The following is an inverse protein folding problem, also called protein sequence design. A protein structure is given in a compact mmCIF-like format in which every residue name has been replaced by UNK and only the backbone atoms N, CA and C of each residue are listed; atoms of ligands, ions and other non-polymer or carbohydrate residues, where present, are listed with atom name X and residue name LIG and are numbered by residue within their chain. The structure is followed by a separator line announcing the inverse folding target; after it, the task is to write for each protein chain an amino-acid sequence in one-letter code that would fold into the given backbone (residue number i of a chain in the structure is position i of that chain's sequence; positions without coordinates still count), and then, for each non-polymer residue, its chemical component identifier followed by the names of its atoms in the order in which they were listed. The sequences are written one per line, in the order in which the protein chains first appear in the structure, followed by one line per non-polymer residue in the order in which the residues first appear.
data_IF_495347515834
#
_entry.id   IF_495347515834
#
_cell.length_a   1.000
_cell.length_b   1.000
_cell.length_c   1.000
_cell.angle_alpha   90.00
_cell.angle_beta   90.00
_cell.angle_gamma   90.00
#
_symmetry.space_group_name_H-M   'P 1'
#
loop_
_entity.id
_entity.type
_entity.pdbx_description
1 polymer ?
#
# COMPACT_ATOMS: atom_id res chain seq x y z
N UNK A 1 -8.47 13.59 23.23
CA UNK A 1 -8.25 13.59 24.77
C UNK A 1 -8.34 12.34 25.28
N UNK A 2 -10.01 12.92 25.57
CA UNK A 2 -10.60 11.75 27.09
C UNK A 2 -10.79 10.06 26.18
N UNK A 3 -10.55 9.82 24.72
CA UNK A 3 -10.47 8.63 24.63
C UNK A 3 -8.86 7.65 24.73
N UNK A 4 -7.40 8.92 24.50
CA UNK A 4 -6.51 8.72 25.12
C UNK A 4 -6.19 8.11 26.68
N UNK A 5 -6.59 8.83 27.58
CA UNK A 5 -6.92 8.93 28.93
C UNK A 5 -7.34 6.93 29.40
N UNK A 6 -8.64 6.72 28.74
CA UNK A 6 -9.10 5.21 28.84
C UNK A 6 -8.73 4.24 27.73
N UNK A 7 -7.97 4.46 27.32
CA UNK A 7 -8.06 3.69 25.86
C UNK A 7 -7.73 2.32 25.87
N UNK A 8 -9.04 1.47 25.93
CA UNK A 8 -9.05 0.00 25.72
C UNK A 8 -7.31 -1.01 25.43
N UNK A 9 -6.71 -1.88 26.15
CA UNK A 9 -5.25 -2.05 25.58
C UNK A 9 -5.52 -2.78 24.32
N UNK A 10 -6.64 -2.99 23.51
CA UNK A 10 -6.13 -4.20 22.16
C UNK A 10 -6.34 -2.78 20.94
N UNK A 11 -6.74 -1.62 21.85
CA UNK A 11 -6.38 -0.64 20.57
C UNK A 11 -4.98 -0.05 20.78
N UNK A 12 -4.57 0.32 21.88
CA UNK A 12 -3.22 1.06 21.97
C UNK A 12 -2.51 -0.08 21.56
N UNK A 13 -2.62 -1.40 21.83
CA UNK A 13 -1.60 -2.41 21.06
C UNK A 13 -1.42 -2.42 19.23
N UNK A 14 -2.72 -1.96 18.75
CA UNK A 14 -3.19 -2.47 17.19
C UNK A 14 -2.58 -0.87 16.82
N UNK A 15 -2.90 -0.01 17.51
CA UNK A 15 -2.29 1.74 16.98
C UNK A 15 -1.09 1.80 17.16
N UNK A 16 -0.55 1.38 18.00
CA UNK A 16 1.16 1.39 18.19
C UNK A 16 2.27 0.32 17.38
N UNK A 17 1.50 -0.36 16.71
CA UNK A 17 1.86 -1.82 15.80
C UNK A 17 1.92 -1.31 14.95
N UNK A 18 0.25 -1.08 14.51
CA UNK A 18 -0.15 -0.10 12.89
C UNK A 18 1.30 0.85 12.79
N UNK A 19 1.28 1.59 13.75
CA UNK A 19 2.35 2.64 13.85
C UNK A 19 3.90 2.37 13.48
N UNK A 20 3.83 1.49 14.20
CA UNK A 20 5.40 0.61 14.03
C UNK A 20 5.84 0.05 12.44
N UNK A 21 4.70 -0.58 12.17
CA UNK A 21 4.42 -1.46 10.46
C UNK A 21 4.60 -0.09 9.46
N UNK A 22 3.74 0.81 9.80
CA UNK A 22 3.83 1.94 8.32
C UNK A 22 5.28 3.38 8.51
N UNK A 23 5.70 3.31 9.94
CA UNK A 23 6.79 4.47 10.08
C UNK A 23 8.54 3.54 9.49
N UNK A 24 7.92 2.01 10.17
CA UNK A 24 9.34 1.25 9.76
C UNK A 24 9.89 0.37 8.37
N UNK A 25 8.35 0.53 7.38
CA UNK A 25 8.54 -0.14 6.44
C UNK A 25 7.88 0.71 5.25
N UNK A 26 6.76 1.30 5.43
CA UNK A 26 6.40 2.40 4.33
C UNK A 26 6.55 3.37 4.04
N UNK A 27 7.42 4.09 5.24
CA UNK A 27 7.81 5.26 4.64
C UNK A 27 9.59 5.54 4.53
N UNK A 28 9.81 5.59 3.49
CA UNK A 28 10.98 4.87 2.89
C UNK A 28 12.11 6.45 3.41
N UNK A 29 11.53 7.85 3.72
CA UNK A 29 12.40 8.74 4.75
C UNK A 29 11.75 9.14 5.58
N UNK A 30 12.59 9.04 6.94
CA UNK A 30 12.06 9.84 8.10
C UNK A 30 12.20 11.10 8.05
N UNK A 31 11.26 12.42 8.32
CA UNK A 31 11.66 13.53 8.96
C UNK A 31 13.04 13.28 9.88
N UNK A 32 14.38 14.57 9.31
CA UNK A 32 15.16 14.37 9.97
C UNK A 32 14.89 15.63 10.97
N UNK A 33 14.49 15.88 11.40
CA UNK A 33 13.86 17.13 12.12
C UNK A 33 13.61 16.13 13.51
N UNK A 34 14.12 16.02 14.55
CA UNK A 34 13.76 15.68 15.82
C UNK A 34 13.17 17.11 16.75
N UNK A 35 11.85 16.87 16.45
CA UNK A 35 11.02 17.68 17.07
C UNK A 35 10.07 16.94 18.48
N UNK A 36 10.98 17.22 19.93
CA UNK A 36 10.26 16.27 20.84
C UNK A 36 9.19 17.56 21.45
N UNK A 37 8.19 17.24 21.97
CA UNK A 37 7.09 17.67 22.61
C UNK A 37 7.80 18.55 23.86
N UNK A 38 6.86 19.43 24.28
CA UNK A 38 7.87 20.22 25.29
C UNK A 38 6.84 20.14 26.25
N UNK A 39 5.33 18.83 26.38
CA UNK A 39 4.70 18.23 27.04
C UNK A 39 4.30 17.26 26.78
N UNK A 40 4.21 16.14 27.48
CA UNK A 40 3.47 14.96 26.87
C UNK A 40 2.06 15.27 28.09
N UNK A 41 0.83 14.42 27.65
CA UNK A 41 -0.62 14.25 28.48
C UNK A 41 -0.40 13.96 29.98
N UNK A 42 0.63 12.58 29.64
CA UNK A 42 0.78 11.82 30.55
C UNK A 42 1.42 12.60 32.02
N UNK A 43 2.37 13.37 31.25
CA UNK A 43 3.17 14.24 32.34
C UNK A 43 2.09 15.61 32.69
N UNK A 44 0.90 16.18 32.47
CA UNK A 44 0.26 16.87 32.65
C UNK A 44 -0.48 16.77 34.20
N UNK A 45 -0.24 17.70 34.84
CA UNK A 45 0.03 17.46 36.36
C UNK A 45 -1.03 17.06 36.99
N UNK A 46 -2.67 17.30 36.74
CA UNK A 46 -3.86 16.50 37.06
C UNK A 46 -3.97 15.68 36.71
N UNK A 47 -3.97 15.36 35.08
CA UNK A 47 -3.90 13.84 34.48
C UNK A 47 -2.78 12.68 35.00
N UNK A 48 -1.36 13.51 35.58
CA UNK A 48 -0.64 12.41 35.96
C UNK A 48 -0.88 11.78 37.45
N UNK A 49 -2.06 12.45 38.16
CA UNK A 49 -2.51 12.48 39.59
C UNK A 49 -3.86 11.66 39.71
N UNK A 50 -4.21 11.46 38.32
CA UNK A 50 -5.91 10.85 38.47
C UNK A 50 -5.63 9.08 38.78
N UNK A 51 -5.45 8.30 39.42
CA UNK A 51 -5.31 6.94 39.60
C UNK A 51 -6.49 5.84 38.99
N UNK A 52 -7.62 6.53 38.68
CA UNK A 52 -8.06 6.24 37.39
C UNK A 52 -7.89 5.98 36.21
N UNK A 53 -6.90 6.43 35.80
CA UNK A 53 -6.39 6.36 34.41
C UNK A 53 -5.39 5.28 34.21
N UNK A 54 -5.64 4.22 33.76
CA UNK A 54 -4.74 3.28 32.91
C UNK A 54 -3.92 3.26 32.18
N UNK A 55 -2.79 4.04 32.57
CA UNK A 55 -1.62 4.66 32.18
C UNK A 55 -0.68 3.24 31.96
N UNK A 56 -1.37 2.07 30.39
CA UNK A 56 -0.40 1.49 29.83
C UNK A 56 0.85 2.12 28.99
N UNK A 57 2.00 1.51 29.13
CA UNK A 57 3.12 1.87 28.38
C UNK A 57 2.41 1.81 26.71
N UNK A 58 3.08 2.67 26.06
CA UNK A 58 3.35 2.34 24.56
C UNK A 58 3.72 3.48 23.80
N UNK A 59 4.09 3.37 22.72
CA UNK A 59 4.69 4.51 21.78
C UNK A 59 4.18 5.80 21.31
N UNK A 60 3.10 5.45 20.96
CA UNK A 60 2.04 6.85 20.30
C UNK A 60 1.44 7.72 21.80
N UNK A 61 1.33 8.69 22.09
CA UNK A 61 0.90 9.73 22.74
C UNK A 61 0.09 11.18 22.46
N UNK A 62 -0.29 11.63 23.03
CA UNK A 62 -0.24 13.11 22.84
C UNK A 62 0.42 13.96 23.26
N UNK A 63 1.16 14.51 22.98
CA UNK A 63 2.02 15.34 23.05
C UNK A 63 1.58 16.98 22.61
N UNK A 64 2.39 18.84 23.21
CA UNK A 64 1.56 19.68 22.71
C UNK A 64 3.22 20.37 22.35
N UNK A 65 3.39 21.42 21.65
CA UNK A 65 4.19 22.31 21.47
C UNK A 65 4.19 23.61 22.22
N UNK A 66 3.48 23.25 22.95
CA UNK A 66 2.89 24.75 24.02
C UNK A 66 3.33 24.58 25.37
N UNK A 67 4.12 24.93 26.09
CA UNK A 67 4.31 24.69 27.74
C UNK A 67 2.73 24.90 28.43
N UNK A 68 2.31 24.03 29.06
CA UNK A 68 1.31 24.15 30.11
C UNK A 68 1.26 25.30 30.84
N UNK A 69 -0.02 26.50 31.19
CA UNK A 69 0.13 27.22 32.12
C UNK A 69 0.80 27.30 33.27
N UNK A 70 0.88 26.00 33.95
CA UNK A 70 1.71 25.12 35.08
C UNK A 70 3.02 25.30 35.27
N UNK A 71 3.49 25.34 34.29
CA UNK A 71 4.89 25.37 34.14
C UNK A 71 5.34 26.71 33.51
N UNK A 72 4.65 27.70 33.40
CA UNK A 72 4.73 28.96 32.99
C UNK A 72 5.16 30.14 34.28
N UNK A 73 5.47 31.29 34.29
CA UNK A 73 5.14 32.61 35.12
C UNK A 73 3.17 32.56 35.65
N UNK A 74 2.76 32.24 34.57
CA UNK A 74 1.60 31.72 35.25
C UNK A 74 1.17 30.87 36.17
N UNK A 75 1.93 30.14 36.99
CA UNK A 75 1.78 29.16 38.13
C UNK A 75 1.77 29.84 39.26
N UNK A 76 2.48 31.17 39.47
CA UNK A 76 1.99 31.49 40.68
C UNK A 76 1.54 32.92 40.95
N UNK A 77 0.28 33.27 41.13
CA UNK A 77 -0.41 34.50 41.50
C UNK A 77 -0.81 34.90 42.41
N UNK A 78 -1.21 36.12 42.75
CA UNK A 78 -1.34 36.71 44.26
C UNK A 78 -2.74 36.50 44.52
N UNK A 79 -2.76 36.58 45.76
CA UNK A 79 -4.05 35.85 46.29
C UNK A 79 -5.34 36.68 46.11
N UNK A 80 -5.31 37.92 45.69
CA UNK A 80 -6.06 38.95 45.60
C UNK A 80 -6.59 39.27 43.98
N UNK A 81 -6.68 38.04 43.37
CA UNK A 81 -7.14 37.95 42.22
C UNK A 81 -8.44 37.57 41.57
N UNK A 82 -9.36 37.72 40.61
CA UNK A 82 -10.47 37.16 40.08
C UNK A 82 -10.36 35.81 39.73
N UNK A 83 -11.40 34.45 40.11
CA UNK A 83 -11.36 33.55 39.61
C UNK A 83 -10.99 33.43 38.00
N UNK A 84 -11.45 34.02 36.88
CA UNK A 84 -11.35 34.23 35.74
C UNK A 84 -9.85 34.20 35.57
N UNK A 85 -8.69 34.94 36.63
CA UNK A 85 -7.59 35.21 36.12
C UNK A 85 -6.75 33.49 36.93
N UNK A 86 -7.01 33.07 37.29
CA UNK A 86 -6.87 31.69 38.72
C UNK A 86 -6.99 30.24 37.75
N UNK A 87 -8.73 29.90 36.84
CA UNK A 87 -8.84 29.25 36.33
C UNK A 87 -8.36 29.69 34.90
N UNK A 88 -6.93 29.24 34.17
CA UNK A 88 -6.79 29.77 32.89
C UNK A 88 -7.88 28.59 32.12
N UNK A 89 -7.73 28.86 31.05
CA UNK A 89 -8.37 27.85 29.79
C UNK A 89 -7.31 26.49 29.41
N UNK A 90 -7.41 25.72 29.32
CA UNK A 90 -6.49 24.37 28.55
C UNK A 90 -5.47 25.11 27.10
N UNK A 91 -4.25 25.87 27.74
CA UNK A 91 -3.84 26.06 26.86
C UNK A 91 -3.04 25.35 25.90
N UNK A 92 -3.34 23.82 26.00
CA UNK A 92 -2.58 23.11 25.34
C UNK A 92 -2.68 22.30 24.15
N UNK A 93 -2.06 22.90 23.09
CA UNK A 93 -2.12 22.63 21.18
C UNK A 93 -1.34 21.00 21.58
N UNK A 94 -2.61 19.71 21.35
CA UNK A 94 -2.24 18.62 21.57
C UNK A 94 -2.30 17.79 19.85
N UNK A 95 -1.25 17.14 19.93
CA UNK A 95 -0.91 16.41 18.79
C UNK A 95 -0.88 14.77 19.10
N UNK A 96 -0.80 13.55 17.67
CA UNK A 96 -0.17 12.60 18.26
C UNK A 96 1.70 12.48 17.98
N UNK A 97 2.27 12.35 18.54
CA UNK A 97 3.58 12.04 18.94
C UNK A 97 4.23 10.61 19.05
N UNK A 98 5.13 9.98 18.45
CA UNK A 98 6.09 8.83 18.96
C UNK A 98 7.11 9.07 20.25
N UNK A 99 6.60 8.83 21.36
CA UNK A 99 7.51 8.85 22.28
C UNK A 99 8.92 8.67 22.26
N UNK A 100 8.75 7.52 21.42
CA UNK A 100 10.58 6.78 21.72
C UNK A 100 10.82 7.56 19.66
N UNK A 101 10.53 7.80 19.30
CA UNK A 101 10.89 8.23 17.81
C UNK A 101 11.47 9.72 17.70
N UNK A 102 10.49 10.26 19.16
CA UNK A 102 10.49 12.10 19.15
C UNK A 102 10.58 12.27 17.66
N UNK A 103 8.93 12.19 16.95
CA UNK A 103 8.67 12.52 16.16
C UNK A 103 7.33 12.73 15.74
N UNK A 104 6.53 13.86 15.14
CA UNK A 104 5.06 14.73 15.51
C UNK A 104 4.37 13.43 14.16
N UNK A 105 3.02 12.66 14.72
CA UNK A 105 2.57 11.57 13.51
C UNK A 105 2.32 12.52 12.21
N UNK A 106 2.01 13.94 12.63
CA UNK A 106 1.95 14.85 11.44
C UNK A 106 2.63 15.11 10.24
N UNK A 107 3.89 14.90 10.84
CA UNK A 107 4.89 14.85 9.55
C UNK A 107 5.25 13.85 8.86
N UNK A 108 4.31 13.14 9.15
CA UNK A 108 4.01 11.66 7.86
C UNK A 108 2.54 11.62 7.33
N UNK A 109 2.61 12.82 5.98
CA UNK A 109 1.16 13.26 5.39
C UNK A 109 1.23 12.44 4.24
N UNK A 110 2.69 11.85 3.61
CA UNK A 110 2.97 11.49 2.22
C UNK A 110 2.12 9.65 2.16
N UNK A 111 1.93 9.53 1.20
CA UNK A 111 1.04 7.93 1.29
C UNK A 111 2.02 6.31 1.51
N UNK A 112 1.23 5.85 2.14
CA UNK A 112 1.96 4.90 2.81
C UNK A 112 2.57 4.09 1.16
N UNK A 113 3.80 3.53 1.09
CA UNK A 113 4.40 3.28 -0.02
C UNK A 113 5.74 1.84 0.30
N UNK A 114 5.54 0.66 -0.24
CA UNK A 114 6.62 -0.32 -0.48
C UNK A 114 7.31 -0.77 -1.43
N UNK A 115 6.89 0.99 -2.29
CA UNK A 115 7.71 0.98 -3.72
C UNK A 115 9.36 0.76 -3.50
N UNK A 116 9.89 0.93 -2.22
CA UNK A 116 11.26 1.85 -2.32
C UNK A 116 11.77 0.24 -1.99
N UNK A 117 10.54 -0.72 -1.41
CA UNK A 117 11.53 -2.09 -0.67
C UNK A 117 11.42 -3.22 -2.01
N UNK A 118 10.19 -3.28 -3.08
CA UNK A 118 10.02 -3.98 -3.58
C UNK A 118 9.50 -3.61 -5.15
N UNK A 119 9.87 -2.37 -5.61
CA UNK A 119 10.15 -1.28 -6.48
C UNK A 119 10.43 -2.72 -7.53
N UNK A 120 9.97 -1.81 -9.06
CA UNK A 120 10.42 -2.95 -10.32
C UNK A 120 12.27 -2.38 -10.70
N UNK A 121 13.05 -3.20 -10.87
CA UNK A 121 14.11 -2.67 -10.95
C UNK A 121 14.31 -1.87 -12.67
N UNK A 122 14.47 -0.80 -12.43
CA UNK A 122 14.30 -0.02 -14.08
C UNK A 122 15.66 0.15 -14.40
N UNK A 123 16.18 -0.34 -15.79
CA UNK A 123 17.58 0.06 -16.26
C UNK A 123 17.99 1.23 -16.34
N UNK A 124 19.01 1.47 -16.05
CA UNK A 124 19.40 2.69 -16.20
C UNK A 124 19.38 3.82 -17.13
N UNK A 125 19.32 3.75 -18.26
CA UNK A 125 19.20 4.35 -18.95
C UNK A 125 17.51 4.98 -19.14
N UNK A 126 16.98 4.64 -18.15
CA UNK A 126 15.41 4.71 -18.28
C UNK A 126 14.93 5.79 -16.82
N UNK A 127 15.76 5.02 -15.53
CA UNK A 127 15.87 6.08 -14.54
C UNK A 127 16.42 7.48 -14.53
N UNK A 128 17.24 8.23 -15.63
CA UNK A 128 17.69 9.50 -15.74
C UNK A 128 17.02 10.33 -16.12
N UNK A 129 16.22 9.65 -17.01
CA UNK A 129 15.09 10.67 -17.80
C UNK A 129 13.56 10.20 -17.92
N UNK A 130 12.78 9.31 -17.78
CA UNK A 130 11.68 8.71 -17.57
C UNK A 130 11.10 8.10 -16.23
N UNK A 131 11.95 7.87 -15.45
CA UNK A 131 11.69 6.69 -14.46
C UNK A 131 12.62 7.55 -13.07
N UNK A 132 12.63 8.44 -12.76
CA UNK A 132 13.34 9.25 -11.80
C UNK A 132 13.26 8.55 -10.56
N UNK A 133 14.12 8.31 -9.53
CA UNK A 133 14.23 7.39 -8.33
C UNK A 133 14.44 8.92 -7.12
N UNK A 134 12.64 8.46 -6.73
CA UNK A 134 11.90 9.35 -6.23
C UNK A 134 12.34 8.56 -4.57
N UNK A 135 12.29 9.93 -3.97
CA UNK A 135 12.80 9.78 -2.60
C UNK A 135 11.90 9.26 -1.65
N UNK A 136 10.15 9.09 -1.79
CA UNK A 136 8.89 8.74 -1.26
C UNK A 136 8.18 8.16 -2.43
N UNK A 137 8.24 6.73 -3.12
CA UNK A 137 7.82 7.02 -4.62
C UNK A 137 6.30 6.83 -4.27
N UNK A 138 5.41 6.91 -5.09
CA UNK A 138 3.62 6.83 -4.98
C UNK A 138 3.41 5.14 -4.59
N UNK A 139 1.90 5.16 -4.35
CA UNK A 139 1.89 3.44 -3.88
C UNK A 139 1.88 2.82 -5.14
N UNK A 140 1.46 3.49 -6.07
CA UNK A 140 1.07 3.20 -7.61
C UNK A 140 1.42 4.12 -8.68
N UNK A 141 3.06 4.09 -9.14
CA UNK A 141 3.31 4.85 -10.07
C UNK A 141 2.12 4.46 -11.42
N UNK A 142 2.01 5.36 -12.09
CA UNK A 142 1.78 5.54 -14.01
C UNK A 142 2.93 5.45 -14.42
N UNK A 143 3.15 4.97 -15.43
CA UNK A 143 4.17 4.69 -16.44
C UNK A 143 3.67 5.56 -17.49
N UNK A 144 4.87 6.60 -18.49
CA UNK A 144 4.36 6.80 -19.60
C UNK A 144 3.45 6.40 -20.87
N UNK A 145 2.70 7.60 -21.12
CA UNK A 145 1.52 6.83 -22.66
C UNK A 145 2.54 6.67 -23.48
N UNK A 146 1.63 5.95 -24.31
CA UNK A 146 2.26 6.10 -25.48
C UNK A 146 2.23 6.48 -25.83
N UNK A 147 2.03 8.16 -26.21
CA UNK A 147 2.83 9.04 -26.95
C UNK A 147 3.85 10.08 -26.38
N UNK A 148 3.91 9.78 -24.80
CA UNK A 148 4.92 9.78 -24.10
C UNK A 148 6.09 9.27 -24.71
N UNK A 149 5.86 8.13 -24.09
CA UNK A 149 6.86 6.76 -25.26
C UNK A 149 7.73 7.40 -26.62
N UNK A 150 6.71 7.78 -27.08
CA UNK A 150 7.13 8.44 -28.76
C UNK A 150 8.12 9.44 -28.63
N UNK A 151 7.95 10.50 -27.73
CA UNK A 151 8.30 11.69 -27.48
C UNK A 151 9.77 11.49 -26.79
N UNK A 152 9.61 10.29 -25.80
CA UNK A 152 11.19 10.21 -25.08
C UNK A 152 12.13 9.32 -26.41
N UNK A 153 11.77 8.95 -27.60
CA UNK A 153 12.56 8.86 -28.04
C UNK A 153 13.84 9.41 -28.18
N UNK A 154 14.02 10.98 -28.55
CA UNK A 154 14.61 12.49 -28.31
C UNK A 154 15.40 11.74 -27.14
N UNK A 155 15.10 11.17 -26.27
CA UNK A 155 15.91 11.43 -24.62
C UNK A 155 16.51 10.40 -24.83
N UNK A 156 16.32 9.47 -25.83
CA UNK A 156 17.46 7.96 -25.79
C UNK A 156 19.04 8.31 -25.44
N UNK A 157 19.69 7.77 -24.39
CA UNK A 157 21.20 7.72 -24.82
C UNK A 157 21.94 7.29 -25.80
N UNK A 158 22.87 7.35 -26.72
CA UNK A 158 23.27 7.15 -27.55
C UNK A 158 24.05 5.51 -27.41
N UNK A 159 24.05 5.05 -25.87
CA UNK A 159 24.55 3.59 -25.62
C UNK A 159 23.28 2.37 -25.95
N UNK A 160 22.05 2.91 -25.97
CA UNK A 160 20.92 2.10 -25.82
C UNK A 160 20.37 2.34 -27.32
N UNK A 161 19.50 1.37 -27.91
CA UNK A 161 18.93 1.42 -28.89
C UNK A 161 17.57 1.82 -28.61
N UNK A 162 17.66 2.51 -29.86
CA UNK A 162 16.08 3.35 -29.44
C UNK A 162 14.72 2.35 -29.62
N UNK A 163 14.81 1.24 -30.12
CA UNK A 163 13.53 0.51 -30.02
C UNK A 163 14.29 -0.54 -28.92
N UNK A 164 14.81 -0.59 -28.80
CA UNK A 164 14.88 -1.38 -26.81
C UNK A 164 14.64 -0.15 -25.85
N UNK A 165 14.80 1.24 -26.16
CA UNK A 165 14.49 2.08 -25.16
C UNK A 165 13.49 2.71 -24.82
N UNK A 166 12.26 2.20 -26.15
CA UNK A 166 11.04 2.52 -26.50
C UNK A 166 10.33 1.49 -25.54
N UNK A 167 10.65 -0.36 -25.85
CA UNK A 167 10.05 -1.03 -25.27
C UNK A 167 9.86 -1.39 -24.12
N UNK A 168 11.26 -1.07 -23.68
CA UNK A 168 11.17 -0.92 -21.68
C UNK A 168 10.65 -0.58 -21.34
N UNK A 169 10.29 1.12 -21.73
CA UNK A 169 9.23 1.96 -21.30
C UNK A 169 8.02 1.52 -21.62
N UNK A 170 7.65 1.04 -22.73
CA UNK A 170 6.30 0.19 -22.72
C UNK A 170 5.80 -0.88 -22.06
N UNK A 171 6.91 -1.78 -21.77
CA UNK A 171 6.68 -2.42 -20.85
C UNK A 171 6.28 -1.98 -19.49
N UNK A 172 7.38 -1.31 -18.36
CA UNK A 172 6.61 -0.48 -17.50
C UNK A 172 5.52 0.07 -17.18
N UNK A 173 5.36 0.84 -17.78
CA UNK A 173 4.00 1.80 -18.11
C UNK A 173 2.61 0.80 -18.69
N UNK A 174 2.85 -0.41 -19.24
CA UNK A 174 1.84 -1.46 -19.62
C UNK A 174 1.32 -2.23 -18.52
N UNK A 175 -0.13 -2.13 -18.06
CA UNK A 175 -0.94 -3.05 -16.97
C UNK A 175 -1.54 -3.73 -17.33
N UNK A 176 -2.53 -3.66 -18.33
CA UNK A 176 -2.94 -4.68 -18.82
C UNK A 176 -2.68 -5.69 -20.08
N UNK A 177 -1.75 -4.80 -20.79
CA UNK A 177 -0.99 -5.41 -22.28
C UNK A 177 0.83 -6.02 -21.50
N UNK A 178 0.73 -5.77 -19.96
CA UNK A 178 2.31 -6.08 -20.03
C UNK A 178 2.22 -7.28 -20.44
N UNK A 179 1.30 -8.80 -19.99
CA UNK A 179 2.01 -9.73 -20.75
C UNK A 179 1.93 -10.66 -22.01
N UNK A 180 0.66 -9.94 -22.71
CA UNK A 180 0.69 -9.85 -23.88
C UNK A 180 2.04 -8.93 -25.26
N UNK A 181 2.60 -8.27 -24.45
CA UNK A 181 4.53 -7.70 -24.81
C UNK A 181 5.20 -8.17 -24.25
N UNK A 182 5.41 -9.27 -23.28
CA UNK A 182 6.10 -10.09 -23.19
C UNK A 182 6.39 -10.81 -24.16
N UNK A 183 5.30 -11.36 -23.94
CA UNK A 183 4.94 -12.21 -24.97
C UNK A 183 5.57 -12.25 -26.43
N UNK A 184 5.35 -11.08 -26.66
CA UNK A 184 5.94 -9.95 -28.27
C UNK A 184 7.34 -10.38 -28.17
N UNK A 185 7.69 -9.71 -26.76
CA UNK A 185 8.94 -9.54 -27.01
C UNK A 185 10.24 -10.45 -26.58
N UNK A 186 9.38 -11.65 -26.43
CA UNK A 186 10.32 -13.07 -26.23
C UNK A 186 10.11 -13.81 -27.53
N UNK A 187 9.72 -13.14 -28.53
CA UNK A 187 9.52 -13.87 -29.98
C UNK A 187 10.12 -12.81 -30.50
N UNK A 188 11.09 -11.59 -30.27
CA UNK A 188 11.53 -10.43 -30.96
C UNK A 188 12.79 -10.51 -30.45
N UNK A 189 13.39 -9.41 -31.99
CA UNK A 189 14.99 -9.50 -30.86
C UNK A 189 15.24 -7.66 -30.64
N UNK A 190 13.93 -7.67 -30.38
CA UNK A 190 13.98 -5.21 -30.07
C UNK A 190 14.92 -5.57 -28.21
N UNK A 191 14.51 -7.00 -27.37
CA UNK A 191 15.42 -6.68 -26.35
C UNK A 191 16.25 -7.58 -26.17
N UNK A 192 17.31 -7.14 -25.20
CA UNK A 192 18.17 -8.33 -24.87
C UNK A 192 18.58 -9.14 -23.78
N UNK A 193 17.78 -10.27 -23.72
CA UNK A 193 17.35 -11.20 -23.21
C UNK A 193 18.98 -11.59 -22.11
N UNK A 194 20.58 -11.42 -22.69
CA UNK A 194 21.40 -11.57 -22.09
C UNK A 194 21.61 -10.97 -20.82
N UNK A 195 20.83 -9.13 -21.07
CA UNK A 195 21.50 -8.11 -20.39
C UNK A 195 20.43 -8.42 -19.04
N UNK A 196 21.47 -8.79 -17.40
CA UNK A 196 20.91 -8.69 -15.92
C UNK A 196 20.04 -7.83 -15.87
N UNK A 197 19.73 -6.58 -16.27
CA UNK A 197 18.76 -5.51 -15.81
C UNK A 197 17.62 -5.78 -16.89
N UNK A 198 17.47 -6.43 -17.89
CA UNK A 198 16.63 -6.13 -18.37
C UNK A 198 16.09 -7.51 -18.07
N UNK A 199 16.27 -8.93 -17.56
CA UNK A 199 15.84 -10.23 -17.14
C UNK A 199 15.32 -9.93 -15.70
N UNK A 200 15.64 -8.73 -14.81
CA UNK A 200 15.48 -8.69 -13.81
C UNK A 200 14.40 -8.22 -13.68
N UNK A 201 13.84 -6.73 -14.58
CA UNK A 201 13.17 -5.74 -14.77
C UNK A 201 11.78 -6.95 -14.92
N UNK A 202 12.30 -7.82 -16.46
CA UNK A 202 10.94 -8.56 -16.71
C UNK A 202 10.02 -9.42 -15.54
N UNK A 203 11.15 -10.26 -14.41
CA UNK A 203 11.24 -10.96 -13.49
C UNK A 203 10.33 -9.92 -12.75
N UNK A 204 10.36 -9.11 -11.77
CA UNK A 204 9.81 -7.85 -10.98
C UNK A 204 8.53 -7.91 -11.65
N UNK A 205 8.30 -7.69 -13.13
CA UNK A 205 7.07 -7.40 -13.93
C UNK A 205 6.08 -8.71 -13.73
N UNK A 206 7.24 -10.08 -14.37
CA UNK A 206 5.94 -11.25 -14.16
C UNK A 206 5.72 -11.38 -12.61
N UNK A 207 6.17 -11.12 -11.60
CA UNK A 207 5.87 -11.42 -10.33
C UNK A 207 4.18 -10.59 -9.96
N UNK A 208 4.16 -9.14 -10.43
CA UNK A 208 3.67 -8.45 -10.20
C UNK A 208 1.95 -8.90 -10.44
N UNK A 209 0.78 -9.03 -9.43
CA UNK A 209 -0.46 -9.74 -9.72
C UNK A 209 -1.41 -8.07 -10.22
N UNK A 210 -1.05 -7.16 -10.41
CA UNK A 210 -1.42 -5.36 -9.99
C UNK A 210 -2.80 -5.57 -9.02
N UNK A 211 -3.76 -4.22 -8.57
CA UNK A 211 -4.56 -4.04 -7.75
C UNK A 211 -5.64 -5.51 -8.41
N UNK A 212 -6.52 -5.41 -7.09
CA UNK A 212 -7.29 -6.38 -6.65
C UNK A 212 -8.70 -5.82 -7.51
N UNK A 213 -9.24 -6.91 -8.20
CA UNK A 213 -10.38 -5.89 -9.44
C UNK A 213 -11.62 -7.08 -9.41
N UNK A 214 -12.69 -7.08 -8.99
CA UNK A 214 -13.58 -8.36 -8.79
C UNK A 214 -14.31 -8.60 -10.38
N UNK A 215 -13.91 -7.95 -11.52
CA UNK A 215 -14.09 -9.04 -12.83
C UNK A 215 -12.58 -9.63 -12.47
N UNK A 216 -11.37 -9.92 -12.33
CA UNK A 216 -10.66 -10.62 -12.56
C UNK A 216 -10.21 -11.95 -11.94
N UNK A 217 -11.00 -11.84 -10.83
CA UNK A 217 -11.07 -12.98 -9.61
C UNK A 217 -9.72 -13.37 -9.10
N UNK A 218 -9.31 -14.25 -8.52
CA UNK A 218 -7.91 -14.88 -8.07
C UNK A 218 -6.70 -14.17 -8.64
N UNK A 219 -6.62 -14.07 -9.87
CA UNK A 219 -5.44 -13.43 -11.19
C UNK A 219 -4.83 -12.90 -10.43
N UNK A 220 -6.17 -11.69 -10.46
CA UNK A 220 -5.80 -10.13 -9.96
C UNK A 220 -5.76 -9.65 -11.68
N UNK A 221 -5.17 -8.56 -11.92
CA UNK A 221 -5.21 -7.31 -13.15
C UNK A 221 -4.30 -7.51 -14.25
N UNK A 222 -3.02 -7.90 -13.35
CA UNK A 222 -2.09 -8.52 -14.49
C UNK A 222 -2.10 -9.45 -15.14
N UNK A 223 -2.33 -10.77 -14.08
CA UNK A 223 -2.57 -12.35 -15.06
C UNK A 223 -3.80 -12.90 -15.47
N UNK A 224 -4.78 -12.06 -15.30
CA UNK A 224 -6.14 -12.09 -16.22
C UNK A 224 -5.61 -12.90 -17.64
N UNK A 225 -5.24 -12.42 -17.86
CA UNK A 225 -4.41 -13.01 -20.07
C UNK A 225 -4.07 -14.75 -19.62
N UNK A 226 -4.40 -14.82 -18.65
CA UNK A 226 -3.68 -16.58 -18.09
C UNK A 226 -4.84 -17.94 -18.32
N UNK A 227 -6.36 -16.52 -18.46
CA UNK A 227 -7.30 -17.12 -18.38
C UNK A 227 -7.73 -17.65 -20.09
N UNK A 228 -7.05 -17.31 -20.73
CA UNK A 228 -6.76 -17.87 -22.29
C UNK A 228 -5.63 -19.04 -22.41
N UNK A 229 -6.47 -19.99 -23.02
CA UNK A 229 -5.62 -21.14 -23.06
C UNK A 229 -4.39 -20.85 -24.08
N UNK A 230 -5.13 -20.35 -25.22
CA UNK A 230 -4.68 -20.12 -26.07
C UNK A 230 -2.83 -19.19 -25.96
N UNK A 231 -3.30 -18.08 -25.24
CA UNK A 231 -1.93 -17.44 -24.94
C UNK A 231 -1.32 -17.69 -23.45
N UNK A 232 -1.75 -18.90 -23.13
CA UNK A 232 -0.52 -19.49 -21.81
C UNK A 232 0.14 -20.77 -22.78
N UNK A 233 -0.92 -21.19 -23.92
CA UNK A 233 0.23 -22.15 -24.78
C UNK A 233 1.11 -21.38 -25.50
N UNK A 234 1.37 -20.72 -25.78
CA UNK A 234 2.04 -19.89 -26.63
C UNK A 234 3.16 -19.15 -25.64
N UNK A 235 3.09 -18.57 -24.33
CA UNK A 235 3.83 -17.90 -23.73
C UNK A 235 4.71 -19.20 -23.16
N UNK A 236 4.17 -20.61 -22.45
CA UNK A 236 4.44 -21.74 -22.05
C UNK A 236 5.69 -22.69 -22.52
N UNK A 237 5.53 -22.07 -24.18
CA UNK A 237 6.39 -22.37 -25.46
C UNK A 237 7.81 -21.39 -25.41
N UNK A 238 7.11 -20.74 -25.30
CA UNK A 238 8.36 -18.99 -25.33
C UNK A 238 9.15 -19.60 -24.29
N UNK A 239 8.62 -19.21 -23.13
CA UNK A 239 9.48 -19.51 -21.77
C UNK A 239 10.71 -20.42 -21.57
N UNK A 240 10.48 -21.58 -22.11
CA UNK A 240 10.71 -23.39 -21.95
C UNK A 240 12.12 -22.78 -22.93
N UNK A 241 11.59 -22.10 -23.88
CA UNK A 241 12.74 -22.23 -25.61
C UNK A 241 13.53 -21.06 -24.97
N UNK A 242 13.01 -20.39 -24.47
CA UNK A 242 14.34 -19.40 -23.92
C UNK A 242 14.82 -19.72 -22.43
N UNK A 243 14.91 -20.95 -22.08
CA UNK A 243 15.72 -20.77 -20.46
C UNK A 243 14.95 -20.22 -19.71
N UNK A 244 14.48 -19.43 -19.85
CA UNK A 244 13.87 -18.53 -18.81
C UNK A 244 13.43 -19.40 -17.25
N UNK A 245 13.94 -20.70 -17.16
CA UNK A 245 13.00 -21.46 -15.63
C UNK A 245 14.10 -21.43 -14.64
N UNK A 246 14.01 -20.95 -13.65
CA UNK A 246 14.90 -21.26 -12.81
C UNK A 246 15.40 -22.72 -12.75
N UNK A 247 16.67 -22.70 -12.23
CA UNK A 247 17.24 -24.46 -11.95
C UNK A 247 16.66 -24.49 -10.70
N UNK A 248 15.67 -25.34 -10.34
CA UNK A 248 15.66 -25.22 -8.78
C UNK A 248 16.75 -25.85 -8.09
N UNK A 249 16.86 -24.37 -7.24
CA UNK A 249 17.78 -24.79 -6.20
C UNK A 249 16.88 -25.52 -5.14
N UNK A 250 16.55 -26.91 -4.70
CA UNK A 250 16.52 -27.89 -3.65
C UNK A 250 16.22 -29.25 -4.50
N UNK A 251 16.71 -29.49 -5.00
CA UNK A 251 16.93 -31.35 -5.76
C UNK A 251 18.65 -31.24 -5.49
N UNK A 252 19.28 -31.59 -4.87
CA UNK A 252 20.25 -32.25 -4.48
C UNK A 252 20.25 -33.69 -6.22
N UNK A 253 20.89 -33.13 -6.92
CA UNK A 253 21.23 -34.54 -7.63
C UNK A 253 20.19 -35.22 -8.25
N UNK A 254 19.60 -34.95 -8.68
CA UNK A 254 18.70 -34.69 -10.84
C UNK A 254 19.30 -33.86 -11.80
N UNK A 255 19.62 -34.71 -12.68
CA UNK A 255 20.28 -34.12 -13.96
C UNK A 255 19.66 -32.98 -14.70
N UNK A 256 20.03 -31.82 -15.01
CA UNK A 256 19.57 -30.75 -15.45
C UNK A 256 18.81 -30.56 -17.21
N UNK A 257 19.32 -32.10 -17.42
CA UNK A 257 18.02 -32.51 -18.98
C UNK A 257 16.39 -32.89 -18.53
N UNK A 258 17.01 -33.22 -17.27
CA UNK A 258 15.49 -34.60 -16.83
C UNK A 258 14.53 -33.28 -16.23
N UNK A 259 14.73 -32.37 -15.77
CA UNK A 259 14.00 -31.46 -15.01
C UNK A 259 13.69 -30.28 -16.38
N UNK A 260 14.00 -30.11 -17.14
CA UNK A 260 13.49 -29.23 -18.67
C UNK A 260 12.79 -30.07 -19.67
N UNK A 261 12.70 -31.03 -19.38
CA UNK A 261 12.26 -32.43 -20.17
C UNK A 261 10.44 -32.59 -19.42
N UNK A 262 10.55 -32.64 -17.91
CA UNK A 262 9.68 -32.46 -17.36
C UNK A 262 8.82 -31.40 -16.98
N UNK A 263 9.38 -30.33 -16.93
CA UNK A 263 8.86 -29.23 -17.01
C UNK A 263 8.26 -29.18 -18.68
N UNK A 264 8.71 -29.00 -19.97
CA UNK A 264 8.23 -29.47 -21.30
C UNK A 264 7.10 -30.16 -21.30
N UNK A 265 6.78 -31.47 -20.58
CA UNK A 265 5.61 -32.36 -20.60
C UNK A 265 4.91 -31.50 -20.10
N UNK A 266 5.09 -30.62 -18.83
CA UNK A 266 3.76 -30.35 -17.88
C UNK A 266 3.34 -29.35 -18.47
N UNK A 267 4.17 -28.25 -18.89
CA UNK A 267 3.54 -27.06 -19.97
C UNK A 267 2.85 -28.07 -21.17
N UNK A 268 3.16 -28.64 -21.84
CA UNK A 268 2.43 -29.35 -22.88
C UNK A 268 0.99 -29.60 -22.26
N UNK A 269 0.85 -30.62 -21.27
CA UNK A 269 -0.36 -30.92 -20.57
C UNK A 269 -1.26 -30.19 -19.91
N UNK A 270 -0.80 -28.92 -19.18
CA UNK A 270 -1.60 -27.93 -18.76
C UNK A 270 -0.68 -26.75 -18.97
N UNK A 271 -0.56 -25.92 -19.76
CA UNK A 271 0.33 -24.87 -19.86
C UNK A 271 -0.06 -23.88 -18.92
N UNK A 272 -1.60 -23.56 -18.30
CA UNK A 272 -1.73 -22.51 -17.24
C UNK A 272 -1.46 -23.06 -15.98
N UNK A 273 -1.34 -24.31 -15.89
CA UNK A 273 -0.96 -24.91 -14.02
C UNK A 273 0.92 -24.86 -14.07
N UNK A 274 1.49 -25.17 -14.87
CA UNK A 274 3.01 -24.95 -15.51
C UNK A 274 3.06 -23.41 -14.99
N UNK A 275 2.17 -22.24 -15.80
CA UNK A 275 2.83 -21.04 -15.49
C UNK A 275 2.67 -20.67 -14.43
N UNK A 276 1.49 -20.92 -13.82
CA UNK A 276 0.98 -20.39 -11.97
C UNK A 276 1.94 -21.47 -11.00
N UNK A 277 2.23 -22.10 -11.43
CA UNK A 277 3.38 -22.92 -10.53
C UNK A 277 4.70 -22.41 -10.72
N UNK A 278 4.95 -21.99 -11.84
CA UNK A 278 6.41 -21.26 -12.31
C UNK A 278 6.38 -19.94 -11.80
N UNK A 279 5.22 -19.16 -11.72
CA UNK A 279 5.50 -18.03 -11.58
C UNK A 279 5.71 -18.01 -9.64
N UNK A 280 4.76 -19.05 -9.27
CA UNK A 280 4.95 -19.25 -7.64
C UNK A 280 5.96 -19.40 -7.41
N UNK A 281 7.18 -20.59 -7.66
CA UNK A 281 8.60 -20.42 -7.44
C UNK A 281 8.99 -19.36 -7.37
N UNK A 282 8.64 -18.50 -8.41
CA UNK A 282 9.58 -17.12 -8.53
C UNK A 282 9.43 -16.06 -7.49
N UNK A 283 8.62 -16.36 -6.83
CA UNK A 283 8.02 -15.55 -6.11
C UNK A 283 8.94 -16.12 -4.43
N UNK A 284 8.93 -17.34 -4.14
CA UNK A 284 9.21 -18.19 -3.04
C UNK A 284 10.99 -18.32 -3.19
N UNK A 285 11.35 -17.38 -4.47
CA UNK A 285 12.76 -17.24 -4.15
C UNK A 285 13.74 -15.85 -3.55
N UNK A 286 12.04 -15.47 -3.43
CA UNK A 286 12.32 -13.74 -3.24
C UNK A 286 12.03 -13.38 -1.70
N UNK A 287 11.26 -14.89 -1.24
CA UNK A 287 10.91 -14.60 0.50
C UNK A 287 11.61 -15.01 1.67
N UNK A 288 13.06 -15.66 1.24
CA UNK A 288 13.95 -16.02 1.78
C UNK A 288 14.68 -14.62 2.23
N UNK A 289 14.70 -13.58 1.83
CA UNK A 289 16.00 -12.72 1.98
C UNK A 289 15.33 -11.27 2.01
N UNK A 290 13.81 -10.47 0.88
CA UNK A 290 13.55 -9.56 1.11
C UNK A 290 11.74 -9.18 1.88
N UNK A 291 10.92 -10.42 2.55
CA UNK A 291 9.92 -9.83 2.95
C UNK A 291 9.89 -9.29 4.18
N UNK A 292 8.98 -7.91 4.35
CA UNK A 292 8.70 -7.30 5.18
C UNK A 292 9.10 -7.51 6.51
N UNK A 293 8.23 -8.54 6.53
CA UNK A 293 8.08 -9.57 8.32
C UNK A 293 9.80 -9.70 8.59
N UNK A 294 10.84 -9.93 7.37
CA UNK A 294 12.20 -10.47 7.81
C UNK A 294 12.84 -9.10 8.01
N UNK A 295 12.25 -7.85 7.92
CA UNK A 295 12.76 -7.09 8.25
C UNK A 295 12.17 -6.32 9.43
N UNK A 296 10.90 -6.71 9.78
CA UNK A 296 10.32 -6.19 10.82
C UNK A 296 11.15 -7.38 12.04
N UNK A 297 11.32 -8.55 11.67
CA UNK A 297 12.01 -9.13 12.35
C UNK A 297 13.54 -9.10 12.92
N UNK A 298 14.40 -8.74 12.24
CA UNK A 298 15.40 -8.22 12.01
C UNK A 298 15.87 -6.79 12.62
N UNK A 299 15.01 -5.86 12.53
CA UNK A 299 15.16 -4.39 13.47
C UNK A 299 14.47 -4.50 15.20
N UNK A 300 13.69 -5.99 15.25
CA UNK A 300 13.32 -6.08 16.34
C UNK A 300 14.36 -7.19 17.45
N UNK A 301 15.00 -6.76 18.12
CA UNK A 301 15.40 -7.44 19.50
C UNK A 301 14.13 -7.72 20.25
N UNK A 302 13.48 -9.26 20.11
CA UNK A 302 12.73 -9.81 20.63
C UNK A 302 12.64 -9.86 21.57
N UNK A 303 13.12 -9.30 22.90
CA UNK A 303 12.87 -9.67 24.28
C UNK A 303 11.42 -10.54 24.38
N UNK A 304 11.73 -11.87 24.71
CA UNK A 304 10.71 -12.79 24.93
C UNK A 304 9.77 -12.27 26.07
N UNK A 305 8.83 -11.15 26.34
CA UNK A 305 7.77 -11.48 27.28
C UNK A 305 6.56 -10.71 26.13
N UNK A 306 5.66 -11.08 26.62
CA UNK A 306 4.07 -11.21 25.91
C UNK A 306 3.70 -11.71 24.70
N UNK A 307 3.35 -12.59 24.77
CA UNK A 307 2.78 -13.22 23.68
C UNK A 307 1.25 -12.20 22.87
N UNK A 308 1.29 -11.65 21.90
CA UNK A 308 0.31 -11.94 21.00
C UNK A 308 0.70 -11.78 19.16
N UNK A 309 0.41 -12.87 18.52
CA UNK A 309 -0.21 -12.70 16.87
C UNK A 309 -1.09 -11.87 16.97
N UNK A 310 -1.65 -10.92 16.45
CA UNK A 310 -2.69 -10.40 15.63
C UNK A 310 -2.31 -9.58 14.12
N UNK A 311 -2.15 -10.44 13.16
CA UNK A 311 -2.79 -9.16 11.65
C UNK A 311 -3.95 -9.83 11.32
N UNK A 312 -5.04 -9.37 12.09
CA UNK A 312 -6.51 -9.48 11.36
C UNK A 312 -6.75 -9.07 9.75
N UNK A 313 -6.79 -9.66 8.97
CA UNK A 313 -7.05 -9.66 7.67
C UNK A 313 -8.91 -9.53 8.00
N UNK A 314 -9.58 -8.30 7.65
CA UNK A 314 -10.80 -8.52 7.10
C UNK A 314 -11.00 -9.07 5.95
N UNK A 315 -11.77 -9.98 5.88
CA UNK A 315 -12.49 -10.57 4.63
C UNK A 315 -14.01 -11.18 5.00
N UNK A 316 -15.04 -10.64 4.70
CA UNK A 316 -16.05 -10.47 5.02
C UNK A 316 -16.56 -12.18 5.32
N UNK A 317 -17.13 -12.60 6.38
CA UNK A 317 -18.26 -13.23 6.53
C UNK A 317 -19.18 -12.74 7.33
N UNK A 318 -21.20 -12.85 6.81
CA UNK A 318 -22.14 -12.80 7.01
C UNK A 318 -22.56 -14.34 7.83
N UNK A 319 -22.65 -13.89 9.27
CA UNK A 319 -23.95 -15.17 9.36
C UNK A 319 -23.90 -15.39 10.18
N UNK A 320 -25.17 -15.15 11.14
CA UNK A 320 -25.86 -15.92 12.38
C UNK A 320 -25.91 -15.29 14.25
N UNK A 321 -26.17 -14.54 14.26
CA UNK A 321 -26.73 -14.03 15.67
C UNK A 321 -27.51 -15.20 15.98
N UNK A 322 -26.59 -16.49 16.91
CA UNK A 322 -27.60 -17.29 17.66
C UNK A 322 -27.75 -16.76 19.11
N UNK A 323 -28.77 -16.13 19.56
CA UNK A 323 -28.56 -16.43 21.76
C UNK A 323 -29.35 -17.36 21.90
N UNK A 324 -28.47 -17.77 22.98
CA UNK A 324 -29.20 -18.73 23.88
C UNK A 324 -28.88 -18.39 25.10
N UNK A 325 -30.05 -17.76 26.08
CA UNK A 325 -29.39 -17.96 27.44
C UNK A 325 -31.54 -18.12 27.82
N UNK A 326 -31.24 -19.23 28.72
CA UNK A 326 -32.66 -19.72 29.18
C UNK A 326 -33.63 -19.31 30.30
N UNK A 327 -34.85 -19.10 30.76
CA UNK A 327 -35.60 -19.27 31.60
C UNK A 327 -36.17 -18.54 32.55
N UNK A 328 -36.89 -17.78 33.07
CA UNK A 328 -38.11 -18.16 33.21
C UNK A 328 -39.18 -16.49 33.68
N UNK A 329 -40.63 -17.02 34.09
CA UNK A 329 -41.70 -16.09 33.78
C UNK A 329 -42.01 -15.68 35.20
N UNK A 330 -42.77 -14.02 35.22
CA UNK A 330 -44.04 -13.89 35.89
C UNK A 330 -44.64 -12.51 34.88
N UNK A 331 -46.58 -12.96 35.46
CA UNK A 331 -47.10 -11.83 34.50
C UNK A 331 -47.66 -10.88 34.85
N UNK A 332 -47.95 -10.12 34.33
CA UNK A 332 -48.86 -8.74 34.47
C UNK A 332 -49.57 -8.28 33.58
N UNK A 333 -51.18 -8.27 33.25
CA UNK A 333 -51.29 -7.87 32.48
C UNK A 333 -51.20 -5.94 32.26
N UNK A 334 -51.73 -5.50 31.07
CA UNK A 334 -52.39 -4.37 30.25
C UNK A 334 -52.44 -4.12 29.00
N UNK A 335 -53.69 -4.88 28.09
CA UNK A 335 -54.51 -4.14 27.44
C UNK A 335 -53.74 -2.77 26.25
N UNK A 336 -54.30 -3.05 24.89
CA UNK A 336 -54.69 -2.31 24.36
C UNK A 336 -53.40 -1.68 23.30
N UNK A 337 -53.37 -1.11 22.35
CA UNK A 337 -54.06 -1.43 20.70
C UNK A 337 -53.63 -0.37 19.90
N UNK A 338 -53.88 -0.73 18.75
CA UNK A 338 -53.66 -0.03 17.27
C UNK A 338 -52.28 0.69 16.73
N UNK A 339 -51.87 0.84 15.88
CA UNK A 339 -52.24 0.22 13.88
C UNK A 339 -50.94 0.31 13.61
N UNK A 340 -51.78 -0.26 12.24
CA UNK A 340 -50.84 -0.25 10.73
C UNK A 340 -50.34 0.97 10.23
N UNK A 341 -49.44 1.24 9.79
CA UNK A 341 -49.74 2.00 8.48
C UNK A 341 -47.91 1.79 7.76
N UNK A 342 -48.12 0.71 6.83
CA UNK A 342 -47.19 0.49 5.77
C UNK A 342 -46.70 2.18 4.55
N UNK A 343 -45.79 2.42 4.30
CA UNK A 343 -46.05 3.61 2.93
C UNK A 343 -44.65 3.13 2.54
N UNK A 344 -44.87 2.39 1.23
CA UNK A 344 -44.15 2.15 -0.48
C UNK A 344 -43.60 3.36 -0.83
N UNK A 345 -42.72 3.82 -1.20
CA UNK A 345 -42.31 4.69 -2.19
C UNK A 345 -40.99 4.54 -3.16
N UNK A 346 -41.81 3.87 -4.31
CA UNK A 346 -40.79 3.46 -5.59
C UNK A 346 -40.08 5.01 -5.98
N UNK A 347 -39.01 5.19 -6.40
CA UNK A 347 -38.68 5.80 -7.27
C UNK A 347 -37.44 5.53 -8.11
N UNK A 348 -37.61 5.09 -9.60
CA UNK A 348 -36.74 4.52 -10.45
C UNK A 348 -36.23 5.42 -11.92
N UNK A 349 -35.59 5.36 -12.95
CA UNK A 349 -35.66 5.68 -13.90
C UNK A 349 -34.87 7.42 -13.86
N UNK A 350 -33.78 7.69 -14.59
CA UNK A 350 -33.57 9.01 -15.91
C UNK A 350 -31.92 9.23 -16.49
N UNK A 351 -31.36 7.96 -16.71
CA UNK A 351 -30.18 8.33 -17.95
C UNK A 351 -31.23 9.38 -18.88
N UNK A 352 -30.75 9.97 -19.44
CA UNK A 352 -30.36 10.81 -20.38
C UNK A 352 -29.42 10.86 -21.20
N UNK A 353 -28.59 10.89 -22.36
CA UNK A 353 -27.65 11.51 -22.64
C UNK A 353 -28.37 11.95 -23.78
N UNK A 354 -27.83 13.12 -24.40
CA UNK A 354 -28.15 14.32 -25.30
C UNK A 354 -27.01 14.38 -26.36
N UNK A 355 -26.08 14.42 -27.53
CA UNK A 355 -25.20 14.98 -28.59
C UNK A 355 -25.77 16.41 -29.31
N UNK A 356 -25.41 16.93 -29.68
CA UNK A 356 -25.10 18.40 -30.83
C UNK A 356 -25.84 19.78 -30.35
N UNK A 357 -25.48 20.52 -30.90
CA UNK A 357 -24.82 21.08 -31.74
C UNK A 357 -24.17 22.29 -31.79
N UNK A 358 -23.56 23.04 -32.35
CA UNK A 358 -22.91 24.25 -32.91
C UNK A 358 -22.69 25.06 -32.24
N UNK A 359 -21.52 25.87 -32.46
CA UNK A 359 -20.87 26.92 -33.33
C UNK A 359 -21.36 27.85 -33.30
N UNK A 360 -20.42 29.17 -32.86
CA UNK A 360 -20.47 30.34 -32.97
C UNK A 360 -18.77 31.20 -32.87
N UNK A 361 -18.38 31.45 -33.71
CA UNK A 361 -16.66 31.86 -33.83
C UNK A 361 -16.86 33.35 -33.78
N UNK A 362 -15.72 33.65 -32.38
CA UNK A 362 -15.49 35.51 -32.46
C UNK A 362 -13.87 35.24 -32.19
N UNK A 363 -13.50 35.79 -33.28
CA UNK A 363 -11.98 35.87 -33.53
C UNK A 363 -11.40 37.14 -32.52
N UNK A 364 -10.21 37.21 -31.51
CA UNK A 364 -9.45 37.89 -30.84
C UNK A 364 -7.91 37.83 -31.24
N UNK A 365 -7.33 38.16 -32.03
CA UNK A 365 -6.11 39.01 -32.26
C UNK A 365 -5.29 38.57 -31.27
N UNK A 366 -3.72 38.47 -32.38
CA UNK A 366 -2.63 37.93 -31.35
C UNK A 366 -1.39 39.34 -31.36
N UNK A 367 -0.87 40.17 -30.82
CA UNK A 367 0.17 41.35 -30.35
C UNK A 367 1.21 40.63 -31.23
N UNK A 368 1.95 40.99 -32.13
CA UNK A 368 3.67 40.85 -32.79
C UNK A 368 4.11 41.45 -31.31
N UNK A 369 5.28 41.08 -31.03
CA UNK A 369 6.47 41.65 -30.35
C UNK A 369 7.73 41.66 -30.79
N UNK A 370 8.16 42.11 -32.06
CA UNK A 370 9.55 42.59 -32.03
C UNK A 370 10.28 43.47 -31.46
N UNK A 371 11.68 43.73 -30.61
CA UNK A 371 12.19 44.08 -30.19
C UNK A 371 13.24 43.62 -29.68
#
# INVERSE_FOLDING_TARGET
MLFELGMPQFLRVYRDTTWNICSTLAYPNKPDDLESPQKLVEDYGNVARMDYINWIPGCITLGSDVKAFIDTHYKWQNVKLELSRIVLPNGLNLAYCDKHGQRWLAQFDGPLTLEHLYGISVPHSLSIAVFPKESHPDTSSSGPSSHEVMANQLSCPRSVLAQEYMTLQQLLASRNLRWPLILRELKSTNLDFKKEETVLMIGHLAKQAGPASQQHGVLGYFHFVFQDSSFCNQLAVSVLVLKIYPTPGNFEDVPELEEAETAAQLARKDPRGFLLEWLTFRRKGQEIQHTAIRILYLQRHIEQDHSSPVIVTACNDDVALSGEATHDPEPSDHSEDHATEESDDDSDWGLMNDREDEDHGKGMDIPSLDG
#
